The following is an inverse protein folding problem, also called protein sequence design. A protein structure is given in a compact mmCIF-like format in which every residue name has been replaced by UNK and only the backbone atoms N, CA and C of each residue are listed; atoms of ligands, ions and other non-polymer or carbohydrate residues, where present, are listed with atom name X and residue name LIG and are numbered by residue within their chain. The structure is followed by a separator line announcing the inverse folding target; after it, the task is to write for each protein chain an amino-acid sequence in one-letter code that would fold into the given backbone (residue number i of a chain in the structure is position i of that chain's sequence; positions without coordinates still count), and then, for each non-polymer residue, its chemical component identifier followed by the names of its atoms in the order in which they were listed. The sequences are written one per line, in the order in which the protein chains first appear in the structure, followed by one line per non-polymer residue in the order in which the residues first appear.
data_IF_143357429838
#
_entry.id   IF_143357429838
#
_cell.length_a   1.000
_cell.length_b   1.000
_cell.length_c   1.000
_cell.angle_alpha   90.00
_cell.angle_beta   90.00
_cell.angle_gamma   90.00
#
_symmetry.space_group_name_H-M   'P 1'
#
loop_
_entity.id
_entity.type
_entity.pdbx_description
1 polymer ?
#
# COMPACT_ATOMS: atom_id res chain seq x y z
N UNK A 1 1.29 -12.99 -14.04
CA UNK A 1 2.24 -12.43 -14.73
C UNK A 1 2.21 -10.75 -14.16
N UNK A 2 3.47 -10.31 -13.15
CA UNK A 2 3.26 -9.61 -12.34
C UNK A 2 3.24 -8.00 -13.28
N UNK A 3 2.14 -7.22 -13.60
CA UNK A 3 2.20 -6.36 -14.79
C UNK A 3 2.68 -4.99 -14.68
N UNK A 4 3.13 -4.94 -13.49
CA UNK A 4 3.70 -3.68 -12.44
C UNK A 4 4.87 -3.86 -12.73
N UNK A 5 5.84 -4.85 -12.22
CA UNK A 5 7.24 -5.24 -12.82
C UNK A 5 7.21 -4.93 -14.28
N UNK A 6 6.42 -5.97 -15.24
CA UNK A 6 6.97 -5.94 -16.72
C UNK A 6 6.99 -4.44 -17.32
N UNK A 7 5.91 -3.50 -16.57
CA UNK A 7 5.74 -2.13 -17.24
C UNK A 7 6.68 -1.21 -16.92
N UNK A 8 7.40 -1.58 -15.35
CA UNK A 8 8.83 -0.76 -15.05
C UNK A 8 9.84 -1.39 -15.53
N UNK A 9 10.31 -2.20 -16.11
CA UNK A 9 11.11 -3.22 -16.64
C UNK A 9 11.43 -2.27 -17.94
N UNK A 10 9.92 -2.44 -18.95
CA UNK A 10 10.28 -1.38 -20.09
C UNK A 10 10.55 0.13 -19.70
N UNK A 11 10.09 0.35 -18.76
CA UNK A 11 10.22 1.93 -18.90
C UNK A 11 11.71 2.01 -18.52
N UNK A 12 12.58 1.53 -17.65
CA UNK A 12 14.04 1.62 -17.66
C UNK A 12 15.00 1.50 -18.53
N UNK A 13 13.93 -0.06 -19.36
CA UNK A 13 14.65 -0.41 -20.61
C UNK A 13 15.03 0.91 -21.93
N UNK A 14 13.59 1.56 -21.64
CA UNK A 14 13.21 2.74 -22.39
C UNK A 14 14.27 4.08 -22.39
N UNK A 15 14.77 4.25 -20.78
CA UNK A 15 15.18 5.16 -20.36
C UNK A 15 17.21 5.04 -20.75
N UNK A 16 17.24 4.13 -20.57
CA UNK A 16 19.27 3.33 -20.79
C UNK A 16 19.62 3.96 -19.28
N UNK A 17 19.12 4.41 -18.45
CA UNK A 17 19.88 4.98 -17.46
C UNK A 17 19.92 4.06 -16.27
N UNK A 18 21.14 4.04 -16.22
CA UNK A 18 22.14 2.98 -14.50
C UNK A 18 21.75 4.66 -13.26
N UNK A 19 21.00 3.91 -12.30
CA UNK A 19 20.77 4.73 -11.06
C UNK A 19 21.13 4.01 -9.95
N UNK A 20 20.40 4.70 -8.58
CA UNK A 20 20.46 3.50 -7.07
C UNK A 20 19.73 2.68 -7.28
N UNK A 21 18.66 2.60 -8.02
CA UNK A 21 17.57 1.37 -8.39
C UNK A 21 17.74 0.73 -10.14
N UNK A 22 18.51 0.79 -10.93
CA UNK A 22 18.51 0.09 -11.71
C UNK A 22 20.25 -0.17 -12.18
N UNK A 23 20.75 -1.39 -12.95
CA UNK A 23 21.83 -1.61 -13.37
C UNK A 23 21.73 -2.91 -14.51
N UNK A 24 21.97 -2.40 -15.78
CA UNK A 24 22.00 -2.67 -16.99
C UNK A 24 23.61 -3.51 -16.87
N UNK A 25 22.77 -5.72 -17.01
CA UNK A 25 24.16 -6.18 -17.32
C UNK A 25 23.99 -7.07 -18.64
N UNK A 26 25.05 -7.45 -19.24
CA UNK A 26 25.76 -8.24 -20.46
C UNK A 26 25.04 -9.97 -19.73
N UNK A 27 25.31 -10.14 -18.94
CA UNK A 27 25.65 -11.68 -19.03
C UNK A 27 25.02 -11.55 -17.57
N UNK A 28 24.92 -13.04 -16.42
CA UNK A 28 25.00 -13.15 -15.42
C UNK A 28 26.60 -13.34 -14.63
N UNK A 29 26.81 -12.55 -13.87
CA UNK A 29 28.20 -12.97 -13.19
C UNK A 29 28.87 -14.33 -13.19
N UNK A 30 30.25 -14.38 -13.65
CA UNK A 30 31.03 -15.82 -13.49
C UNK A 30 31.14 -16.48 -11.54
N UNK A 31 31.76 -15.10 -11.59
CA UNK A 31 31.65 -15.19 -9.54
C UNK A 31 30.76 -15.07 -9.19
N UNK A 32 30.12 -15.58 -7.93
CA UNK A 32 29.62 -15.65 -6.84
C UNK A 32 29.59 -14.53 -6.37
N UNK A 33 30.40 -13.80 -5.47
CA UNK A 33 31.66 -13.28 -4.85
C UNK A 33 30.96 -11.88 -5.89
N UNK A 34 31.19 -11.59 -6.89
CA UNK A 34 30.81 -10.00 -7.54
C UNK A 34 29.40 -10.22 -7.59
N UNK A 35 28.58 -11.11 -7.95
CA UNK A 35 27.28 -11.06 -7.56
C UNK A 35 26.70 -10.53 -6.63
N UNK A 36 27.22 -11.22 -5.21
CA UNK A 36 27.08 -10.99 -3.77
C UNK A 36 27.06 -9.77 -3.78
N UNK A 37 28.62 -9.04 -4.04
CA UNK A 37 28.60 -7.31 -3.90
C UNK A 37 27.82 -6.82 -4.81
N UNK A 38 27.18 -7.06 -6.12
CA UNK A 38 26.06 -6.06 -6.20
C UNK A 38 24.99 -6.14 -5.65
N UNK A 39 24.85 -7.15 -5.23
CA UNK A 39 23.27 -7.39 -4.58
C UNK A 39 23.71 -6.88 -2.97
N UNK A 40 25.01 -6.83 -2.97
CA UNK A 40 24.81 -5.88 -0.96
C UNK A 40 24.92 -4.61 -1.26
N UNK A 41 25.60 -3.90 -2.19
CA UNK A 41 25.38 -3.00 -2.97
C UNK A 41 24.06 -2.01 -3.34
N UNK A 42 22.98 -2.81 -3.82
CA UNK A 42 21.71 -2.63 -3.98
C UNK A 42 20.56 -2.65 -2.35
N UNK A 43 20.51 -3.89 -2.05
CA UNK A 43 20.21 -3.84 -0.34
C UNK A 43 20.38 -2.93 0.42
N UNK A 44 21.90 -2.21 0.48
CA UNK A 44 22.20 -0.90 1.46
C UNK A 44 21.77 0.13 0.45
N UNK A 45 20.66 0.52 -0.21
CA UNK A 45 19.94 2.03 -0.64
C UNK A 45 19.38 2.40 0.80
N UNK A 46 19.57 4.01 0.51
CA UNK A 46 19.03 4.58 1.55
C UNK A 46 17.66 5.10 1.36
N UNK A 47 17.57 4.78 0.05
CA UNK A 47 15.88 4.86 -0.35
C UNK A 47 14.96 4.07 -0.08
N UNK A 48 13.23 3.98 -0.27
CA UNK A 48 12.64 3.06 0.28
C UNK A 48 12.27 2.18 -1.08
N UNK A 49 13.03 2.18 -2.16
CA UNK A 49 12.23 1.26 -3.31
C UNK A 49 12.77 -0.19 -3.34
N UNK A 50 12.05 -1.37 -4.30
CA UNK A 50 12.94 -2.07 -4.45
C UNK A 50 14.02 -1.82 -5.47
N UNK A 51 15.27 -2.41 -5.70
CA UNK A 51 16.12 -2.72 -6.75
C UNK A 51 16.51 -3.45 -7.63
N UNK A 52 16.30 -3.25 -8.92
CA UNK A 52 16.41 -4.65 -10.31
C UNK A 52 18.47 -4.04 -10.47
N UNK A 53 18.11 -5.55 -11.05
CA UNK A 53 19.51 -6.12 -11.53
C UNK A 53 18.95 -6.34 -13.24
N UNK A 54 19.45 -6.36 -13.99
CA UNK A 54 18.78 -6.69 -15.84
C UNK A 54 19.98 -7.23 -16.50
N UNK A 55 19.65 -8.61 -16.59
CA UNK A 55 20.54 -9.18 -17.72
C UNK A 55 19.65 -9.65 -18.99
N UNK A 56 20.84 -9.16 -19.70
CA UNK A 56 20.56 -9.84 -21.16
C UNK A 56 20.80 -8.16 -22.14
N UNK A 57 21.34 -7.21 -21.24
CA UNK A 57 21.29 -5.62 -22.10
C UNK A 57 22.80 -5.38 -22.07
N UNK A 58 23.16 -4.98 -23.33
CA UNK A 58 24.62 -4.91 -23.53
C UNK A 58 25.20 -3.61 -22.85
N UNK A 59 26.15 -2.99 -23.17
CA UNK A 59 26.72 -1.69 -22.25
C UNK A 59 26.37 -0.61 -22.90
N UNK A 60 26.11 -0.57 -23.91
CA UNK A 60 25.38 0.12 -25.07
C UNK A 60 23.83 0.32 -24.43
N UNK A 61 23.32 -0.75 -23.73
CA UNK A 61 21.84 -0.35 -23.15
C UNK A 61 21.09 -1.06 -24.20
N UNK A 62 21.70 -1.19 -25.50
CA UNK A 62 20.71 -2.46 -26.22
C UNK A 62 20.19 -4.13 -25.83
N UNK A 63 18.68 -3.89 -25.74
CA UNK A 63 18.22 -5.57 -25.55
C UNK A 63 19.45 -6.93 -26.30
N UNK A 64 20.20 -7.77 -25.82
CA UNK A 64 20.52 -8.69 -26.66
C UNK A 64 20.48 -10.01 -26.27
N UNK A 65 19.33 -9.82 -25.16
CA UNK A 65 18.66 -11.18 -24.29
C UNK A 65 20.12 -11.86 -23.36
N UNK A 66 19.25 -12.36 -22.32
CA UNK A 66 19.85 -13.37 -21.82
C UNK A 66 20.24 -14.63 -22.20
N UNK A 67 22.00 -15.19 -22.29
CA UNK A 67 22.18 -16.09 -22.96
C UNK A 67 22.21 -17.49 -21.66
N UNK A 68 22.75 -18.36 -21.81
CA UNK A 68 22.32 -19.87 -20.46
C UNK A 68 23.54 -19.62 -19.98
N UNK A 69 24.64 -19.00 -20.07
CA UNK A 69 25.81 -18.87 -19.58
C UNK A 69 25.80 -18.93 -18.28
N UNK A 70 26.05 -19.22 -17.25
CA UNK A 70 25.89 -18.80 -15.73
C UNK A 70 24.88 -18.28 -15.17
N UNK A 71 23.99 -18.63 -16.23
CA UNK A 71 22.33 -17.93 -15.58
C UNK A 71 21.78 -18.65 -14.24
N UNK A 72 21.36 -17.63 -13.35
CA UNK A 72 21.15 -18.34 -11.64
C UNK A 72 19.76 -18.71 -12.23
N UNK A 73 18.64 -19.60 -11.36
CA UNK A 73 17.54 -19.72 -10.99
C UNK A 73 17.17 -19.30 -9.22
N UNK A 74 16.07 -19.38 -8.90
CA UNK A 74 15.92 -18.82 -7.63
C UNK A 74 16.38 -19.16 -6.43
N UNK A 75 16.55 -20.69 -6.92
CA UNK A 75 17.16 -21.62 -5.90
C UNK A 75 18.60 -21.39 -5.62
N UNK A 76 19.30 -21.19 -6.54
CA UNK A 76 20.77 -20.76 -6.85
C UNK A 76 21.14 -19.49 -5.99
N UNK A 77 20.29 -18.81 -5.72
CA UNK A 77 20.33 -17.32 -4.63
C UNK A 77 20.03 -17.53 -3.64
N UNK A 78 19.05 -18.01 -3.50
CA UNK A 78 18.66 -18.37 -1.93
C UNK A 78 19.62 -19.51 -1.15
N UNK A 79 20.50 -20.33 -1.92
CA UNK A 79 21.32 -21.33 -1.38
C UNK A 79 22.83 -19.98 -1.36
N UNK A 80 22.96 -19.48 -2.16
CA UNK A 80 24.05 -18.53 -2.51
C UNK A 80 23.92 -17.71 -0.99
N UNK A 81 22.92 -17.30 -0.67
CA UNK A 81 23.02 -16.24 0.17
C UNK A 81 22.78 -16.71 1.30
N UNK A 82 22.05 -18.05 1.26
CA UNK A 82 21.85 -19.01 2.93
C UNK A 82 23.36 -19.47 3.49
N UNK A 83 24.06 -19.15 2.57
CA UNK A 83 25.66 -19.83 2.59
C UNK A 83 26.67 -18.39 3.35
N UNK A 84 26.01 -17.60 3.18
CA UNK A 84 26.76 -16.40 3.80
C UNK A 84 26.19 -15.71 4.81
N UNK A 85 27.56 -15.76 6.13
CA UNK A 85 27.58 -15.40 7.01
C UNK A 85 27.28 -13.91 7.60
N UNK A 86 25.68 -13.47 7.16
CA UNK A 86 25.48 -12.40 7.54
C UNK A 86 25.76 -11.94 8.84
N UNK A 87 25.78 -10.41 9.31
CA UNK A 87 25.57 -9.73 10.50
C UNK A 87 24.01 -9.73 11.04
N UNK A 88 23.64 -10.21 12.52
CA UNK A 88 21.97 -10.08 13.00
C UNK A 88 21.54 -10.63 12.41
N UNK A 89 21.96 -11.81 11.71
CA UNK A 89 20.85 -12.64 10.92
C UNK A 89 19.88 -12.04 10.06
N UNK A 90 20.29 -11.20 9.56
CA UNK A 90 19.46 -10.89 8.56
C UNK A 90 20.07 -10.71 7.35
N UNK A 91 18.70 -11.38 6.01
CA UNK A 91 19.43 -11.64 4.86
C UNK A 91 18.79 -11.09 3.69
N UNK A 92 19.56 -10.23 3.17
CA UNK A 92 18.76 -9.65 1.70
C UNK A 92 17.71 -10.46 0.95
N UNK A 93 16.34 -10.01 0.92
CA UNK A 93 15.62 -10.72 0.30
C UNK A 93 15.55 -10.41 -1.14
N UNK A 94 15.58 -11.56 -2.23
CA UNK A 94 15.87 -11.33 -3.47
C UNK A 94 14.76 -12.07 -4.06
N UNK A 95 14.46 -11.92 -5.65
CA UNK A 95 13.67 -12.56 -6.39
C UNK A 95 14.20 -12.59 -7.77
N UNK A 96 13.74 -13.45 -8.88
CA UNK A 96 14.66 -13.57 -10.07
C UNK A 96 13.45 -13.76 -11.03
N UNK A 97 13.00 -13.26 -11.97
CA UNK A 97 11.94 -13.07 -12.89
C UNK A 97 12.65 -13.37 -14.56
N UNK A 98 12.39 -14.32 -15.05
CA UNK A 98 12.26 -14.48 -16.40
C UNK A 98 11.38 -13.37 -17.09
N UNK A 99 11.95 -12.47 -18.18
CA UNK A 99 10.56 -11.69 -19.10
C UNK A 99 10.59 -11.76 -20.39
N UNK A 100 10.07 -11.44 -20.84
CA UNK A 100 9.93 -11.59 -22.93
C UNK A 100 9.25 -10.05 -22.98
N UNK A 101 11.04 -9.44 -23.70
CA UNK A 101 10.44 -8.24 -24.19
C UNK A 101 10.89 -8.24 -26.18
N UNK A 102 9.98 -7.86 -26.35
CA UNK A 102 9.55 -8.95 -27.93
C UNK A 102 10.13 -10.49 -28.16
N UNK A 103 11.18 -10.19 -29.59
CA UNK A 103 11.37 -11.87 -29.19
C UNK A 103 12.88 -12.24 -28.26
N UNK A 104 12.95 -11.51 -27.01
CA UNK A 104 14.30 -11.75 -26.34
C UNK A 104 13.72 -11.71 -25.16
N UNK A 105 14.20 -12.84 -24.24
CA UNK A 105 14.10 -13.03 -22.93
C UNK A 105 15.28 -12.09 -22.23
N UNK A 106 14.91 -11.62 -20.91
CA UNK A 106 15.63 -11.01 -20.18
C UNK A 106 16.05 -11.62 -18.58
N UNK A 107 16.44 -11.77 -17.85
CA UNK A 107 16.12 -11.82 -16.20
C UNK A 107 16.43 -10.49 -15.43
N UNK A 108 15.61 -10.89 -14.33
CA UNK A 108 15.70 -9.75 -13.76
C UNK A 108 15.28 -9.77 -11.92
N UNK A 109 16.72 -9.63 -11.86
CA UNK A 109 17.01 -9.82 -10.62
C UNK A 109 16.00 -8.47 -9.35
N UNK A 110 15.27 -8.68 -8.90
CA UNK A 110 14.79 -8.44 -7.68
C UNK A 110 15.39 -7.60 -6.39
N UNK A 111 16.35 -7.03 -5.87
CA UNK A 111 16.63 -6.74 -4.36
C UNK A 111 15.46 -6.04 -3.73
N UNK A 112 15.06 -6.74 -2.60
CA UNK A 112 13.58 -5.38 -2.12
C UNK A 112 14.12 -5.05 -1.42
N UNK A 113 13.34 -4.05 -1.17
CA UNK A 113 13.95 -2.73 0.25
C UNK A 113 13.35 -3.39 1.08
N UNK A 114 14.21 -3.11 2.04
CA UNK A 114 14.09 -3.40 3.68
C UNK A 114 15.14 -2.24 4.55
N UNK A 115 14.10 -2.13 5.38
CA UNK A 115 14.59 -1.56 6.77
C UNK A 115 15.88 -2.30 7.51
N UNK A 116 16.45 -3.62 7.51
CA UNK A 116 17.03 -3.71 8.45
C UNK A 116 18.04 -4.06 7.91
N UNK A 117 18.47 -2.95 7.17
CA UNK A 117 20.27 -2.35 7.08
C UNK A 117 20.80 -1.77 8.01
N UNK A 118 22.49 -1.53 7.72
CA UNK A 118 22.75 -1.74 6.81
C UNK A 118 23.17 -3.78 7.15
N UNK A 119 22.86 -4.19 5.68
CA UNK A 119 23.48 -6.00 5.23
C UNK A 119 25.29 -5.68 5.54
N UNK A 120 25.74 -6.16 6.13
CA UNK A 120 27.11 -6.59 5.71
C UNK A 120 27.62 -8.41 6.74
N UNK A 121 28.76 -8.59 5.98
CA UNK A 121 28.83 -9.77 6.49
C UNK A 121 29.92 -9.98 7.59
N UNK A 122 29.69 -10.79 8.64
CA UNK A 122 30.14 -11.38 9.68
C UNK A 122 30.81 -12.71 9.55
N UNK A 123 30.67 -12.95 8.80
CA UNK A 123 32.09 -14.06 8.37
C UNK A 123 32.02 -14.38 6.55
N UNK A 124 33.35 -14.78 6.46
CA UNK A 124 33.06 -14.52 4.52
C UNK A 124 33.34 -15.99 4.34
N UNK A 125 32.26 -16.52 3.26
CA UNK A 125 32.92 -18.04 3.02
C UNK A 125 34.29 -18.22 2.31
N UNK A 126 35.04 -19.11 2.53
CA UNK A 126 36.21 -19.58 2.45
C UNK A 126 36.68 -19.28 0.77
N UNK A 127 35.79 -19.32 -0.18
CA UNK A 127 35.91 -19.69 -1.29
C UNK A 127 35.83 -18.24 -2.04
N UNK A 128 35.43 -17.26 -0.78
CA UNK A 128 35.67 -15.48 -1.63
C UNK A 128 36.63 -15.16 -1.21
N UNK A 129 37.18 -14.22 -2.45
CA UNK A 129 38.65 -13.59 -1.80
C UNK A 129 38.55 -11.97 -1.52
N UNK A 130 37.74 -11.50 -2.17
CA UNK A 130 37.86 -10.00 -2.44
C UNK A 130 37.07 -9.27 -1.58
N UNK A 131 35.97 -9.79 -1.30
CA UNK A 131 35.22 -9.06 -0.01
C UNK A 131 35.03 -9.41 1.22
N UNK A 132 35.05 -8.32 1.62
CA UNK A 132 35.26 -8.09 3.39
C UNK A 132 34.43 -8.30 4.19
N UNK A 133 34.94 -8.72 5.65
CA UNK A 133 34.07 -8.60 6.83
C UNK A 133 33.84 -7.43 7.41
N UNK A 134 32.83 -7.18 8.19
CA UNK A 134 32.69 -6.22 8.35
C UNK A 134 32.59 -4.57 7.63
N UNK A 135 32.90 -5.03 6.02
CA UNK A 135 32.11 -4.18 5.91
C UNK A 135 31.22 -3.84 4.60
N UNK A 136 30.63 -2.49 4.74
CA UNK A 136 28.79 -2.13 4.30
C UNK A 136 29.56 -1.25 3.01
N UNK A 137 29.05 -2.66 2.14
CA UNK A 137 28.78 -1.96 0.50
C UNK A 137 27.53 -1.50 -0.39
N UNK A 138 27.52 -0.08 -0.61
CA UNK A 138 26.14 0.55 -0.91
C UNK A 138 26.52 1.00 -2.52
N UNK A 139 25.17 1.27 -3.04
CA UNK A 139 25.16 2.09 -4.11
C UNK A 139 24.65 3.83 -4.02
N UNK A 140 25.24 4.46 -4.87
CA UNK A 140 24.81 5.59 -5.05
C UNK A 140 24.99 6.01 -6.17
N UNK A 141 24.15 6.19 -6.67
CA UNK A 141 23.41 7.03 -8.23
C UNK A 141 23.96 5.41 -9.25
N UNK A 142 24.92 5.38 -10.20
CA UNK A 142 25.41 4.65 -10.87
C UNK A 142 26.75 4.07 -10.26
N UNK A 143 27.19 4.24 -8.82
CA UNK A 143 28.39 3.87 -8.20
C UNK A 143 28.54 2.87 -7.10
N UNK A 144 28.78 1.64 -7.77
CA UNK A 144 29.15 0.82 -6.76
C UNK A 144 30.25 1.28 -5.21
N UNK A 145 30.27 0.82 -4.04
CA UNK A 145 31.23 1.29 -3.16
C UNK A 145 32.72 -0.03 -3.75
N UNK A 146 33.42 0.25 -4.22
CA UNK A 146 34.47 -0.52 -4.31
C UNK A 146 34.65 -1.78 -3.25
N UNK A 147 34.65 -3.22 -4.25
CA UNK A 147 34.66 -4.09 -3.29
C UNK A 147 36.12 -3.89 -2.22
N UNK A 148 37.38 -3.46 -2.33
CA UNK A 148 38.33 -3.30 -1.56
C UNK A 148 38.23 -2.52 -0.60
N UNK A 149 36.98 -1.55 -0.16
CA UNK A 149 36.76 -0.41 0.39
C UNK A 149 35.27 -0.25 0.99
N UNK A 150 35.25 -0.06 2.48
CA UNK A 150 33.95 0.51 3.08
C UNK A 150 33.53 1.70 2.68
N UNK A 151 31.56 1.79 2.92
CA UNK A 151 31.41 2.98 2.60
C UNK A 151 32.01 4.11 2.99
N UNK A 152 31.93 5.45 2.49
CA UNK A 152 32.05 6.39 3.98
C UNK A 152 31.15 6.42 5.21
N UNK A 153 31.49 7.00 6.15
CA UNK A 153 30.55 6.97 7.16
C UNK A 153 29.45 7.69 6.94
N UNK A 154 29.38 8.88 6.59
CA UNK A 154 28.14 9.60 6.40
C UNK A 154 27.30 8.65 5.93
N UNK A 155 27.54 8.13 4.91
CA UNK A 155 26.23 7.20 4.06
C UNK A 155 25.91 6.29 4.87
N UNK A 156 26.85 5.04 5.77
CA UNK A 156 26.41 4.38 6.65
C UNK A 156 25.64 4.60 7.83
N UNK A 157 25.63 5.64 8.31
CA UNK A 157 24.88 6.45 9.29
C UNK A 157 23.98 6.81 8.71
N UNK A 158 23.22 7.05 7.28
CA UNK A 158 22.26 7.21 6.98
C UNK A 158 21.54 6.04 6.93
N UNK A 159 22.26 4.58 6.83
CA UNK A 159 21.59 3.18 6.60
C UNK A 159 20.98 3.16 8.12
N UNK A 160 21.50 3.49 9.13
CA UNK A 160 20.88 3.29 10.39
C UNK A 160 20.08 4.20 10.87
N UNK A 161 20.28 5.54 9.96
CA UNK A 161 19.06 6.47 9.95
C UNK A 161 17.66 5.48 9.56
N UNK A 162 18.24 4.85 8.47
CA UNK A 162 16.80 3.97 7.77
C UNK A 162 16.40 3.13 8.82
N UNK A 163 17.20 1.95 9.39
CA UNK A 163 16.87 0.85 10.12
C UNK A 163 16.08 1.89 11.37
N UNK A 164 16.27 2.99 11.80
CA UNK A 164 15.73 3.57 13.32
C UNK A 164 14.38 4.07 12.55
N UNK A 165 14.35 4.07 11.09
CA UNK A 165 13.32 4.73 10.50
C UNK A 165 12.90 6.55 10.62
N UNK A 166 14.49 7.07 11.08
CA UNK A 166 14.54 8.55 11.08
C UNK A 166 14.97 9.21 9.88
N UNK A 167 15.09 7.94 9.11
CA UNK A 167 14.86 8.94 7.28
C UNK A 167 13.53 8.64 6.67
N UNK A 168 12.31 8.48 7.35
CA UNK A 168 10.91 8.78 7.19
C UNK A 168 10.49 9.95 7.87
N UNK A 169 9.48 10.82 7.04
CA UNK A 169 8.51 11.42 7.46
C UNK A 169 7.91 11.42 8.60
N UNK A 170 7.92 11.55 10.13
CA UNK A 170 7.29 11.80 11.10
C UNK A 170 5.43 10.94 11.04
N UNK A 171 4.84 11.83 9.72
CA UNK A 171 3.88 11.18 9.56
C UNK A 171 3.40 9.73 8.74
N UNK A 172 4.51 9.38 7.71
CA UNK A 172 4.72 8.24 7.35
C UNK A 172 5.07 6.85 8.35
N UNK A 173 5.88 7.55 9.45
CA UNK A 173 5.86 6.51 10.90
C UNK A 173 4.97 6.57 11.44
N UNK A 174 4.02 7.44 11.12
CA UNK A 174 2.56 6.72 12.20
C UNK A 174 1.90 6.02 11.29
N UNK A 175 1.68 6.19 10.24
CA UNK A 175 0.92 5.75 9.37
C UNK A 175 1.67 3.79 9.74
N UNK A 176 2.63 3.67 9.78
CA UNK A 176 3.31 2.45 9.63
C UNK A 176 2.63 1.96 10.95
N UNK A 177 3.29 3.38 12.08
CA UNK A 177 2.47 2.06 13.42
C UNK A 177 1.02 1.97 14.04
N UNK A 178 -0.05 2.65 12.88
CA UNK A 178 -1.30 2.22 13.53
C UNK A 178 -1.50 0.94 12.77
N UNK A 179 -0.85 0.19 12.09
CA UNK A 179 -0.60 -1.86 12.01
C UNK A 179 -0.30 -2.27 13.36
N UNK A 180 0.13 -2.40 14.10
CA UNK A 180 0.42 -1.91 15.57
C UNK A 180 -0.34 -1.51 16.70
N UNK A 181 -1.65 -1.73 16.99
CA UNK A 181 -2.20 -1.25 17.51
C UNK A 181 -1.45 -1.42 19.69
N UNK A 182 -1.34 -2.60 19.57
CA UNK A 182 -0.67 -2.86 20.81
C UNK A 182 0.53 -1.95 21.57
N UNK A 183 0.98 -1.19 20.52
CA UNK A 183 2.17 0.07 20.59
C UNK A 183 1.41 1.28 21.15
N UNK A 184 -0.06 1.27 20.95
CA UNK A 184 -0.72 2.92 21.25
C UNK A 184 -0.98 2.26 22.72
N UNK A 185 -1.17 3.68 23.72
CA UNK A 185 -1.98 3.35 24.65
C UNK A 185 -2.45 4.61 24.95
N UNK A 186 -4.14 4.07 24.97
CA UNK A 186 -5.23 4.82 24.90
C UNK A 186 -5.45 6.47 26.39
N UNK A 187 -5.71 7.27 26.14
CA UNK A 187 -6.01 8.44 27.07
C UNK A 187 -6.94 9.11 26.76
N UNK A 188 -7.74 9.96 27.64
CA UNK A 188 -8.66 11.00 28.09
C UNK A 188 -8.80 11.52 26.88
N UNK A 189 -7.86 12.14 26.00
CA UNK A 189 -7.88 12.60 24.95
C UNK A 189 -7.76 11.90 23.29
N UNK A 190 -7.13 11.01 23.62
CA UNK A 190 -6.89 9.84 22.33
C UNK A 190 -5.97 8.79 22.63
N UNK A 191 -5.09 8.72 21.62
CA UNK A 191 -4.29 7.94 22.02
C UNK A 191 -2.48 8.45 21.81
N UNK A 192 -1.85 8.05 21.95
CA UNK A 192 -0.16 8.17 21.99
C UNK A 192 0.76 7.18 22.11
N UNK A 193 1.67 6.50 20.96
CA UNK A 193 2.24 5.69 20.81
C UNK A 193 3.39 5.48 22.16
N UNK A 194 3.28 4.07 23.04
CA UNK A 194 4.19 3.99 23.70
C UNK A 194 5.87 4.39 23.58
N UNK A 195 6.47 3.73 22.85
CA UNK A 195 7.76 4.14 22.44
C UNK A 195 8.36 5.30 21.74
N UNK A 196 7.01 6.33 20.93
CA UNK A 196 6.89 7.33 20.75
C UNK A 196 6.37 8.17 21.31
N UNK A 197 6.18 9.15 22.43
CA UNK A 197 4.88 9.47 22.97
C UNK A 197 4.69 11.01 22.03
N UNK A 198 5.75 11.45 21.71
CA UNK A 198 5.69 12.27 20.76
C UNK A 198 4.44 12.40 18.96
N UNK A 199 4.41 10.97 18.93
CA UNK A 199 3.05 10.37 17.58
C UNK A 199 1.84 10.40 18.62
N UNK A 200 1.08 11.33 18.80
CA UNK A 200 -0.62 11.00 19.35
C UNK A 200 -1.79 10.92 17.97
N UNK A 201 -2.46 10.57 18.22
CA UNK A 201 -3.82 10.99 18.10
C UNK A 201 -5.03 11.95 18.84
N UNK A 202 -5.16 12.86 18.91
CA UNK A 202 -6.00 13.47 19.50
C UNK A 202 -7.36 13.75 19.07
N UNK A 203 -8.35 13.59 19.79
CA UNK A 203 -9.73 13.74 19.49
C UNK A 203 -9.78 15.64 20.11
N UNK A 204 -10.71 16.20 18.93
CA UNK A 204 -10.91 17.41 19.21
C UNK A 204 -12.49 17.24 18.51
N UNK A 205 -13.48 18.02 19.78
CA UNK A 205 -14.62 18.25 19.53
C UNK A 205 -14.90 19.31 18.38
N UNK A 206 -15.65 19.32 17.48
CA UNK A 206 -16.54 19.87 16.63
C UNK A 206 -17.37 20.90 17.63
N UNK A 207 -17.11 22.35 18.04
CA UNK A 207 -18.07 23.00 18.72
C UNK A 207 -19.54 24.01 17.50
N UNK A 208 -19.26 23.62 16.64
CA UNK A 208 -19.71 23.71 15.12
C UNK A 208 -21.22 22.91 15.11
N UNK A 209 -20.97 21.62 15.40
CA UNK A 209 -21.93 20.22 15.16
C UNK A 209 -23.39 20.46 15.20
N UNK A 210 -23.64 21.16 16.00
CA UNK A 210 -25.24 21.06 16.21
C UNK A 210 -25.85 20.97 15.07
N UNK A 211 -25.63 21.66 13.73
CA UNK A 211 -25.79 21.99 12.37
C UNK A 211 -25.64 20.84 11.70
N UNK A 212 -24.59 19.82 11.48
CA UNK A 212 -24.37 18.97 10.69
C UNK A 212 -25.54 18.32 10.53
N UNK A 213 -26.01 17.72 8.97
CA UNK A 213 -27.25 16.90 9.25
C UNK A 213 -26.40 15.67 9.03
N UNK A 214 -26.97 14.68 9.24
CA UNK A 214 -26.70 13.29 9.31
C UNK A 214 -26.35 12.45 7.80
N UNK A 215 -25.56 12.06 7.57
CA UNK A 215 -25.21 11.36 6.34
C UNK A 215 -26.07 10.24 5.99
N UNK A 216 -26.59 9.93 4.79
CA UNK A 216 -27.53 8.50 4.21
C UNK A 216 -27.29 7.33 5.01
N UNK A 217 -25.66 7.09 5.87
CA UNK A 217 -25.05 5.71 6.01
C UNK A 217 -25.57 5.86 7.71
N UNK A 218 -25.98 6.77 8.30
CA UNK A 218 -26.28 7.04 9.41
C UNK A 218 -27.68 6.09 10.09
N UNK A 219 -28.26 5.78 8.27
CA UNK A 219 -29.81 5.49 8.96
C UNK A 219 -29.62 3.88 8.60
N UNK A 220 -28.31 3.36 8.03
CA UNK A 220 -27.88 1.93 7.75
C UNK A 220 -27.84 1.19 9.59
N UNK A 221 -27.46 1.88 10.50
CA UNK A 221 -27.39 1.79 12.06
C UNK A 221 -29.04 1.11 12.75
N UNK A 222 -28.55 0.44 13.71
CA UNK A 222 -29.97 0.32 14.62
C UNK A 222 -30.27 1.45 15.21
N UNK A 223 -29.51 2.35 15.93
CA UNK A 223 -29.52 3.55 16.01
C UNK A 223 -29.05 5.01 15.22
N UNK A 224 -30.20 5.78 14.46
CA UNK A 224 -29.53 6.37 13.69
C UNK A 224 -28.66 7.72 14.63
N UNK A 225 -28.66 7.39 15.48
CA UNK A 225 -27.87 9.04 16.36
C UNK A 225 -26.64 8.73 16.04
N UNK A 226 -26.25 9.66 16.01
CA UNK A 226 -24.60 10.30 15.19
C UNK A 226 -24.00 11.26 16.19
N UNK A 227 -22.43 11.45 15.84
CA UNK A 227 -22.07 12.19 16.66
C UNK A 227 -20.66 12.78 15.63
N UNK A 228 -20.45 14.19 14.39
CA UNK A 228 -19.16 14.21 14.69
C UNK A 228 -18.01 14.65 15.34
N UNK A 229 -16.84 14.76 14.80
CA UNK A 229 -15.34 14.97 15.46
C UNK A 229 -14.75 14.89 14.58
N UNK A 230 -13.53 15.80 15.36
CA UNK A 230 -12.27 16.02 14.69
C UNK A 230 -11.02 14.95 15.46
N UNK A 231 -10.51 13.93 14.64
CA UNK A 231 -8.79 13.40 15.10
C UNK A 231 -7.58 14.65 14.25
N UNK A 232 -6.78 14.86 15.41
CA UNK A 232 -5.63 15.26 14.91
C UNK A 232 -4.57 14.07 14.71
N UNK A 233 -3.52 14.53 14.00
CA UNK A 233 -2.61 13.21 13.84
C UNK A 233 -1.15 14.56 14.17
N UNK A 234 -0.43 13.95 15.33
CA UNK A 234 0.35 14.42 15.87
C UNK A 234 1.85 14.44 15.75
N UNK A 235 2.67 15.40 15.55
CA UNK A 235 4.22 15.03 15.91
C UNK A 235 4.35 16.28 17.09
N UNK A 236 4.87 16.15 18.18
CA UNK A 236 5.20 16.94 18.97
C UNK A 236 3.91 17.74 18.93
N UNK A 237 3.97 19.32 19.04
CA UNK A 237 2.67 19.93 18.97
C UNK A 237 2.73 20.36 17.80
N UNK A 238 3.39 19.64 16.93
CA UNK A 238 2.54 19.90 15.10
C UNK A 238 1.81 19.31 14.65
N UNK A 239 0.54 19.37 14.27
CA UNK A 239 -0.71 18.60 13.43
C UNK A 239 -0.21 18.43 12.08
N UNK A 240 0.13 17.30 12.00
CA UNK A 240 0.45 16.63 10.41
C UNK A 240 -0.74 16.26 9.46
N UNK A 241 -1.93 15.84 10.18
CA UNK A 241 -3.02 15.82 9.11
C UNK A 241 -3.93 15.61 9.96
N UNK A 242 -5.42 15.73 9.84
CA UNK A 242 -6.81 15.67 10.13
C UNK A 242 -7.63 15.16 9.44
N UNK A 243 -8.25 14.33 10.45
CA UNK A 243 -9.90 13.68 9.87
C UNK A 243 -11.04 13.71 10.27
N UNK A 244 -12.09 14.16 9.39
CA UNK A 244 -13.05 14.24 10.41
C UNK A 244 -13.59 12.70 10.72
N UNK A 245 -13.98 12.35 12.18
CA UNK A 245 -14.72 11.39 12.30
C UNK A 245 -16.09 11.23 12.56
N UNK A 246 -16.76 10.23 12.57
CA UNK A 246 -18.67 10.37 12.65
C UNK A 246 -18.19 9.01 14.03
N UNK A 247 -18.80 9.36 14.69
CA UNK A 247 -19.52 8.20 15.93
C UNK A 247 -21.08 7.61 15.32
N UNK A 248 -21.45 7.00 15.59
CA UNK A 248 -22.57 5.97 14.82
C UNK A 248 -22.75 5.25 15.41
N UNK A 249 -24.25 4.79 15.45
CA UNK A 249 -24.95 3.98 16.33
C UNK A 249 -25.24 4.11 17.92
N UNK A 250 -24.84 5.40 18.48
CA UNK A 250 -24.70 6.08 19.44
C UNK A 250 -23.61 5.69 20.59
N UNK A 251 -22.35 5.77 19.24
CA UNK A 251 -20.94 5.76 19.58
C UNK A 251 -20.43 4.17 19.88
N UNK A 252 -20.99 3.34 19.02
CA UNK A 252 -21.08 1.98 18.94
C UNK A 252 -19.56 1.90 18.11
N UNK A 253 -19.58 2.81 17.22
CA UNK A 253 -18.88 2.32 15.89
C UNK A 253 -18.02 3.96 15.52
N UNK A 254 -17.55 4.40 15.92
CA UNK A 254 -16.45 5.41 15.02
C UNK A 254 -15.50 5.31 13.46
N UNK A 255 -15.80 6.43 12.88
CA UNK A 255 -14.84 5.98 11.57
C UNK A 255 -14.73 7.30 11.07
N UNK A 256 -13.29 7.12 10.10
CA UNK A 256 -13.46 8.45 9.51
C UNK A 256 -14.58 8.75 8.70
N UNK A 257 -14.45 9.78 8.21
CA UNK A 257 -15.81 10.18 7.22
C UNK A 257 -15.39 9.51 5.81
N UNK A 258 -15.99 8.56 5.05
CA UNK A 258 -15.61 8.11 4.03
C UNK A 258 -15.81 9.18 2.83
N UNK A 259 -15.30 9.06 1.48
CA UNK A 259 -15.10 9.96 0.21
C UNK A 259 -16.38 9.80 -0.78
N UNK A 260 -16.70 10.87 -0.69
CA UNK A 260 -17.79 10.78 -2.47
C UNK A 260 -17.37 10.24 -3.52
N UNK A 261 -18.25 10.11 -4.16
CA UNK A 261 -17.88 9.46 -5.58
C UNK A 261 -19.02 10.41 -6.49
N UNK A 262 -18.91 10.32 -7.43
CA UNK A 262 -20.40 10.81 -8.31
C UNK A 262 -19.96 10.57 -9.56
N UNK A 263 -20.58 9.57 -10.25
CA UNK A 263 -20.69 8.86 -11.83
C UNK A 263 -21.98 8.65 -12.68
N UNK A 264 -21.41 8.98 -14.06
CA UNK A 264 -22.24 9.68 -14.72
C UNK A 264 -23.30 10.99 -14.65
N UNK A 265 -23.73 11.36 -15.92
CA UNK A 265 -24.70 11.68 -15.89
C UNK A 265 -25.80 12.21 -16.54
N UNK A 266 -27.28 12.50 -15.88
CA UNK A 266 -28.37 12.21 -16.78
C UNK A 266 -28.24 13.49 -17.88
N UNK A 267 -29.74 13.76 -18.28
CA UNK A 267 -30.05 14.78 -18.87
C UNK A 267 -29.75 16.45 -18.46
N UNK A 268 -29.97 16.33 -17.31
CA UNK A 268 -30.07 17.41 -16.46
C UNK A 268 -28.76 17.33 -15.80
N UNK A 269 -27.39 17.20 -16.09
CA UNK A 269 -25.92 17.34 -15.61
C UNK A 269 -26.01 16.35 -14.10
N UNK A 270 -27.23 15.90 -13.12
CA UNK A 270 -26.90 15.40 -12.04
C UNK A 270 -26.32 14.30 -12.34
N UNK A 271 -25.43 13.99 -10.89
CA UNK A 271 -24.69 12.58 -10.77
C UNK A 271 -25.55 11.37 -11.28
N UNK A 272 -25.27 10.14 -11.89
CA UNK A 272 -26.39 8.97 -12.26
C UNK A 272 -26.48 8.39 -11.15
N UNK A 273 -25.04 8.03 -10.39
CA UNK A 273 -24.47 7.12 -9.30
C UNK A 273 -23.82 7.99 -8.44
N UNK A 274 -24.65 7.99 -7.02
CA UNK A 274 -23.57 8.64 -5.70
C UNK A 274 -23.56 7.67 -4.49
N UNK A 275 -22.03 7.96 -4.25
CA UNK A 275 -21.71 6.66 -3.32
C UNK A 275 -20.37 6.93 -2.65
N UNK A 276 -20.50 6.71 -1.87
CA UNK A 276 -19.43 6.92 -0.29
C UNK A 276 -18.33 6.24 -0.70
N UNK A 277 -16.86 5.89 -0.11
CA UNK A 277 -16.63 4.95 -0.19
C UNK A 277 -14.57 4.90 0.45
N UNK A 278 -14.12 3.78 1.00
CA UNK A 278 -12.62 3.93 0.98
C UNK A 278 -11.91 3.18 -0.18
N UNK A 279 -10.94 3.96 0.26
CA UNK A 279 -9.11 3.13 -0.78
C UNK A 279 -8.88 2.37 0.36
N UNK A 280 -8.44 1.37 0.41
CA UNK A 280 -7.94 0.47 1.62
C UNK A 280 -6.39 0.66 1.22
N UNK A 281 -5.73 1.63 0.52
CA UNK A 281 -4.28 1.66 0.32
C UNK A 281 -4.65 3.64 1.45
N UNK A 282 -4.90 3.87 1.45
CA UNK A 282 -5.16 5.72 2.00
C UNK A 282 -4.93 5.47 3.69
N UNK A 283 -4.55 6.70 4.20
CA UNK A 283 -4.46 6.71 5.43
C UNK A 283 -5.85 7.11 6.19
N UNK A 284 -6.97 7.61 5.40
CA UNK A 284 -8.09 7.23 6.12
C UNK A 284 -8.57 5.84 6.62
N UNK A 285 -8.51 4.93 5.60
CA UNK A 285 -8.53 3.20 5.70
C UNK A 285 -7.69 2.67 6.65
N UNK A 286 -6.53 3.09 6.82
CA UNK A 286 -5.38 2.68 7.87
C UNK A 286 -5.95 3.05 9.46
N UNK A 287 -6.51 4.40 9.60
CA UNK A 287 -7.01 4.73 11.03
C UNK A 287 -8.31 4.18 10.97
N UNK A 288 -9.27 4.19 10.30
CA UNK A 288 -10.34 3.55 10.37
C UNK A 288 -10.07 1.90 11.10
N UNK A 289 -8.71 0.81 10.20
CA UNK A 289 -8.78 -0.01 10.95
C UNK A 289 -8.07 -0.21 12.18
N UNK A 290 -7.30 0.92 12.67
CA UNK A 290 -6.84 1.69 13.74
C UNK A 290 -7.84 1.75 15.02
N UNK A 291 -8.90 2.41 14.34
CA UNK A 291 -10.26 2.50 15.51
C UNK A 291 -11.23 1.46 15.98
N UNK A 292 -10.99 0.44 14.73
CA UNK A 292 -12.21 -0.34 14.48
C UNK A 292 -11.18 -2.00 15.48
N UNK A 293 -12.16 -1.91 17.11
CA UNK A 293 -12.27 -3.08 17.69
C UNK A 293 -12.84 -4.48 16.77
N UNK A 294 -12.39 -5.70 16.71
CA UNK A 294 -12.75 -6.73 16.02
C UNK A 294 -13.17 -7.64 17.38
N UNK A 295 -12.77 -7.37 18.56
CA UNK A 295 -12.97 -7.86 19.97
C UNK A 295 -14.91 -7.57 20.28
N UNK A 296 -14.62 -6.43 19.75
CA UNK A 296 -16.04 -5.59 20.28
C UNK A 296 -17.22 -6.34 19.18
N UNK A 297 -18.11 -7.15 19.52
CA UNK A 297 -19.30 -7.67 18.81
C UNK A 297 -19.99 -6.56 18.55
N UNK A 298 -20.63 -5.69 19.72
CA UNK A 298 -20.94 -4.51 19.39
C UNK A 298 -20.38 -3.58 17.89
N UNK A 299 -19.59 -2.98 18.22
CA UNK A 299 -18.89 -2.24 16.99
C UNK A 299 -18.69 -3.38 15.87
N UNK A 300 -18.57 -4.45 15.83
CA UNK A 300 -18.73 -5.22 14.82
C UNK A 300 -20.20 -5.48 14.00
N UNK A 301 -21.40 -5.26 14.69
CA UNK A 301 -22.44 -5.39 14.18
C UNK A 301 -22.53 -4.13 13.61
N UNK A 302 -22.14 -2.84 13.78
CA UNK A 302 -22.35 -1.64 13.63
C UNK A 302 -21.45 -1.36 12.56
N UNK A 303 -20.63 -1.78 12.15
CA UNK A 303 -19.79 -1.84 11.25
C UNK A 303 -20.33 -2.64 10.31
N UNK A 304 -20.50 -3.52 10.05
CA UNK A 304 -21.38 -4.38 9.45
C UNK A 304 -22.19 -3.86 8.18
N UNK A 305 -23.15 -3.13 9.44
CA UNK A 305 -24.48 -2.47 8.69
C UNK A 305 -23.51 -1.57 7.96
N UNK A 306 -22.87 -0.39 8.29
CA UNK A 306 -22.20 0.74 7.64
C UNK A 306 -21.64 -0.19 6.11
N UNK A 307 -20.78 -1.34 6.29
CA UNK A 307 -19.84 -1.43 5.14
C UNK A 307 -21.12 -1.99 4.09
N UNK A 308 -21.95 -2.72 4.62
CA UNK A 308 -23.13 -2.43 3.39
C UNK A 308 -23.63 -1.77 2.16
N UNK A 309 -23.57 -0.11 2.94
CA UNK A 309 -23.57 0.74 2.19
C UNK A 309 -22.60 1.57 1.48
N UNK A 310 -21.24 1.31 2.20
CA UNK A 310 -20.02 1.99 1.70
C UNK A 310 -19.12 1.02 1.06
N UNK A 311 -18.53 1.71 -0.26
CA UNK A 311 -17.78 1.07 -0.79
C UNK A 311 -16.28 0.86 -0.63
N UNK A 312 -15.47 -0.36 -0.41
CA UNK A 312 -13.70 -0.65 -0.25
C UNK A 312 -13.50 -1.22 -1.56
N UNK A 313 -12.66 -0.06 -2.05
CA UNK A 313 -11.71 -0.73 -3.48
C UNK A 313 -10.14 -0.93 -2.70
N UNK A 314 -9.70 -1.63 -3.17
CA UNK A 314 -8.05 -1.98 -2.72
C UNK A 314 -7.49 -0.19 -3.45
N UNK A 315 -7.41 0.10 -4.10
CA UNK A 315 -6.99 1.23 -4.46
C UNK A 315 -7.49 1.89 -5.83
N UNK A 316 -7.19 3.33 -6.31
CA UNK A 316 -7.84 4.01 -6.97
C UNK A 316 -7.73 3.72 -8.64
N UNK A 317 -7.27 2.78 -8.63
CA UNK A 317 -7.31 2.12 -10.22
C UNK A 317 -7.97 1.11 -10.35
N UNK A 318 -8.76 -0.11 -9.44
CA UNK A 318 -9.66 -0.57 -9.04
C UNK A 318 -11.05 0.30 -8.80
N UNK A 319 -10.75 0.95 -8.35
CA UNK A 319 -12.31 1.96 -8.75
C UNK A 319 -12.41 2.93 -10.13
N UNK A 320 -11.98 3.38 -10.36
CA UNK A 320 -11.31 3.77 -12.00
C UNK A 320 -12.35 2.65 -12.81
N UNK A 321 -11.75 1.21 -12.35
CA UNK A 321 -12.15 0.43 -13.11
C UNK A 321 -13.49 -0.33 -13.11
N UNK A 322 -13.76 -0.79 -11.93
CA UNK A 322 -15.55 -0.40 -11.47
C UNK A 322 -16.10 0.24 -11.44
N UNK A 323 -16.08 1.85 -11.97
CA UNK A 323 -16.73 3.26 -12.80
C UNK A 323 -16.93 3.01 -13.43
N UNK A 324 -16.03 2.58 -14.42
CA UNK A 324 -16.21 1.94 -16.06
C UNK A 324 -16.95 1.23 -16.19
N UNK A 325 -16.86 -0.32 -15.27
CA UNK A 325 -17.61 -1.18 -15.49
C UNK A 325 -19.44 -0.88 -14.92
N UNK A 326 -19.71 0.13 -13.97
CA UNK A 326 -21.20 0.42 -13.76
C UNK A 326 -21.69 1.48 -15.06
N UNK A 327 -20.69 2.19 -15.41
CA UNK A 327 -21.51 3.02 -16.75
C UNK A 327 -21.73 2.01 -17.85
N UNK A 328 -20.85 0.78 -18.12
CA UNK A 328 -21.60 -0.14 -19.08
C UNK A 328 -21.97 -0.94 -18.92
N UNK A 329 -22.86 -1.14 -17.31
CA UNK A 329 -23.42 -2.31 -17.03
C UNK A 329 -24.88 -1.36 -17.22
N UNK A 330 -25.10 -0.74 -17.14
CA UNK A 330 -26.39 0.28 -16.27
C UNK A 330 -27.62 -0.64 -16.31
N UNK A 331 -28.41 -0.96 -16.74
CA UNK A 331 -29.14 -2.03 -17.01
C UNK A 331 -29.44 -2.96 -16.00
N UNK A 332 -27.79 -3.64 -15.75
CA UNK A 332 -27.69 -4.71 -14.78
C UNK A 332 -27.91 -3.49 -13.13
N UNK A 333 -26.85 -2.45 -13.28
CA UNK A 333 -27.35 -1.63 -11.69
C UNK A 333 -29.14 -1.55 -11.51
N UNK A 334 -29.51 -0.95 -12.92
CA UNK A 334 -31.03 -0.74 -12.44
C UNK A 334 -31.56 -1.90 -12.05
N UNK A 335 -31.42 -3.16 -12.29
CA UNK A 335 -31.64 -4.48 -11.67
C UNK A 335 -31.61 -3.96 -9.73
N UNK A 336 -30.54 -4.37 -9.43
CA UNK A 336 -30.06 -3.96 -8.28
C UNK A 336 -30.68 -3.33 -7.13
N UNK A 337 -30.91 -1.93 -8.04
CA UNK A 337 -31.37 -0.77 -7.41
C UNK A 337 -32.77 -1.32 -6.96
N UNK A 338 -33.51 -2.07 -7.96
CA UNK A 338 -34.82 -2.17 -7.77
C UNK A 338 -34.82 -3.33 -6.41
N UNK A 339 -33.86 -4.28 -6.57
CA UNK A 339 -33.89 -4.96 -5.72
C UNK A 339 -33.56 -4.27 -4.01
N UNK A 340 -32.68 -3.70 -4.38
CA UNK A 340 -31.79 -2.98 -2.97
C UNK A 340 -33.28 -2.15 -2.36
N UNK A 341 -34.51 -1.18 -3.19
CA UNK A 341 -34.86 -0.52 -2.75
C UNK A 341 -36.34 -1.28 -1.48
N UNK A 342 -36.36 -2.88 -2.17
CA UNK A 342 -37.07 -3.31 -1.43
C UNK A 342 -36.38 -3.29 0.40
N UNK A 343 -35.61 -2.62 0.26
CA UNK A 343 -34.88 -3.09 1.80
C UNK A 343 -35.56 -1.79 2.64
N UNK A 344 -35.67 -2.13 4.22
CA UNK A 344 -36.11 -1.07 4.38
C UNK A 344 -35.11 -0.55 6.09
N UNK A 345 -35.28 0.79 5.68
CA UNK A 345 -34.38 1.51 6.73
C UNK A 345 -35.63 2.24 7.64
N UNK A 346 -35.63 2.60 8.66
CA UNK A 346 -35.93 3.56 9.86
C UNK A 346 -35.30 5.46 9.23
N UNK A 347 -35.84 6.10 8.95
CA UNK A 347 -35.36 7.00 8.21
C UNK A 347 -36.41 8.21 9.86
N UNK A 348 -35.49 8.51 10.01
CA UNK A 348 -36.00 10.15 11.08
C UNK A 348 -35.49 11.02 11.17
N UNK A 349 -34.73 11.97 9.90
CA UNK A 349 -34.14 12.73 10.13
C UNK A 349 -35.20 14.43 9.98
N UNK A 350 -36.68 13.74 10.48
CA UNK A 350 -37.58 14.69 10.53
C UNK A 350 -38.08 15.72 9.00
N UNK A 351 -37.21 15.46 8.20
CA UNK A 351 -37.57 16.11 7.16
C UNK A 351 -37.54 14.98 5.38
N UNK A 352 -38.81 15.42 5.50
CA UNK A 352 -39.22 14.29 4.24
C UNK A 352 -38.42 14.04 3.05
N UNK A 353 -38.12 14.94 2.29
CA UNK A 353 -36.99 15.59 1.11
C UNK A 353 -35.54 14.87 1.54
N UNK A 354 -34.86 15.03 2.78
CA UNK A 354 -33.58 14.44 3.37
C UNK A 354 -33.83 13.03 3.36
N UNK A 355 -35.07 12.22 3.97
CA UNK A 355 -35.26 11.14 3.55
C UNK A 355 -35.93 10.19 2.71
N UNK A 356 -36.40 10.76 1.67
CA UNK A 356 -36.30 10.06 0.44
C UNK A 356 -34.67 9.86 -0.32
N UNK A 357 -33.93 11.11 -0.37
CA UNK A 357 -32.28 11.51 -0.78
C UNK A 357 -31.65 10.22 -0.13
N UNK A 358 -32.03 10.24 1.18
CA UNK A 358 -30.97 9.15 2.31
C UNK A 358 -31.32 8.05 1.93
N UNK A 359 -33.01 7.65 1.41
CA UNK A 359 -33.28 6.23 0.92
C UNK A 359 -32.41 5.90 -0.64
N UNK A 360 -32.32 6.66 -1.51
CA UNK A 360 -31.95 6.54 -2.70
C UNK A 360 -30.32 6.36 -2.23
N UNK A 361 -29.65 6.86 -1.70
CA UNK A 361 -28.25 6.65 -1.29
C UNK A 361 -27.76 5.16 -0.64
N UNK A 362 -28.81 5.16 0.15
CA UNK A 362 -28.67 3.29 0.71
C UNK A 362 -28.74 2.53 -0.42
N UNK A 363 -30.38 2.36 -0.84
CA UNK A 363 -30.22 1.62 -2.02
C UNK A 363 -28.90 1.65 -2.76
N UNK A 364 -28.59 2.51 -3.07
CA UNK A 364 -27.34 2.55 -4.25
C UNK A 364 -26.03 2.20 -3.66
N UNK A 365 -25.77 2.27 -2.37
CA UNK A 365 -24.89 1.67 -1.80
C UNK A 365 -24.63 0.25 -1.85
N UNK A 366 -26.31 -0.18 -1.53
CA UNK A 366 -26.10 -1.62 -1.28
C UNK A 366 -25.92 -2.41 -2.78
N UNK A 367 -26.99 -2.27 -3.82
CA UNK A 367 -26.42 -1.96 -5.10
C UNK A 367 -25.37 -2.12 -6.35
N UNK A 368 -24.49 -1.29 -5.24
CA UNK A 368 -22.79 -1.29 -5.95
C UNK A 368 -22.07 -1.57 -5.22
N UNK A 369 -22.33 -2.00 -3.64
CA UNK A 369 -21.35 -3.56 -3.08
C UNK A 369 -22.21 -4.90 -3.71
N UNK A 370 -23.03 -5.05 -3.95
CA UNK A 370 -23.56 -6.21 -5.00
C UNK A 370 -22.77 -5.91 -6.64
N UNK A 371 -22.59 -4.95 -6.92
CA UNK A 371 -22.17 -4.79 -7.93
C UNK A 371 -20.68 -5.11 -8.02
N UNK A 372 -19.82 -4.72 -7.18
CA UNK A 372 -18.56 -4.51 -6.86
C UNK A 372 -17.62 -5.85 -6.60
N UNK A 373 -18.67 -6.62 -6.03
CA UNK A 373 -18.28 -8.00 -5.42
C UNK A 373 -18.33 -8.79 -7.34
N UNK A 374 -19.14 -8.80 -8.03
CA UNK A 374 -19.18 -9.34 -9.19
C UNK A 374 -18.38 -9.23 -10.29
N UNK A 375 -17.41 -7.51 -10.25
CA UNK A 375 -16.35 -7.20 -10.84
C UNK A 375 -15.37 -7.45 -10.37
N UNK A 376 -14.93 -8.13 -9.14
CA UNK A 376 -14.06 -8.92 -8.63
C UNK A 376 -14.01 -10.69 -9.05
N UNK A 377 -15.28 -10.85 -9.39
CA UNK A 377 -15.50 -12.58 -9.28
C UNK A 377 -15.06 -13.10 -11.17
N UNK A 378 -15.50 -11.74 -11.79
CA UNK A 378 -15.16 -11.60 -12.79
C UNK A 378 -13.50 -11.65 -13.52
N UNK A 379 -12.90 -10.70 -12.91
CA UNK A 379 -11.14 -10.36 -12.96
C UNK A 379 -11.09 -11.89 -12.44
N UNK A 380 -10.88 -12.07 -11.25
CA UNK A 380 -10.55 -13.35 -10.73
C UNK A 380 -10.93 -15.02 -12.13
N UNK A 381 -11.62 -15.06 -11.78
CA UNK A 381 -12.35 -16.12 -13.11
C UNK A 381 -11.97 -15.90 -14.61
N UNK A 382 -11.11 -14.68 -15.10
CA UNK A 382 -10.61 -14.61 -16.18
C UNK A 382 -9.37 -14.70 -15.93
N UNK A 383 -8.55 -14.96 -14.74
CA UNK A 383 -6.97 -15.31 -14.60
C UNK A 383 -6.84 -16.77 -14.74
N UNK A 384 -8.27 -17.69 -14.44
CA UNK A 384 -8.44 -19.10 -14.73
C UNK A 384 -8.56 -19.78 -16.14
N UNK A 385 -8.78 -19.02 -17.05
CA UNK A 385 -9.08 -19.51 -18.54
C UNK A 385 -7.93 -18.96 -19.03
N UNK A 386 -7.13 -18.48 -18.65
CA UNK A 386 -5.54 -18.32 -19.62
C UNK A 386 -4.36 -19.01 -19.30
N UNK A 387 -4.58 -19.49 -18.36
CA UNK A 387 -3.95 -20.48 -17.72
C UNK A 387 -3.36 -22.36 -18.54
#
# INVERSE_FOLDING_TARGET
MNYDLALKIENALKSGKENDQFDFKQEWHKENERLLHDILCFANTVHNRDCYIIFGVSDDKKLIGVNGKNRKKQADLLDMLANVGFAGDYTPKVAVDTLRVGYKEIDVLTIFNSFDVPYYIKKKPTNYNSIREGYIYMRIGDKNTPINQNAPMPDIEMLWKKRLGLTMPPLEQIKQRLANKLEWVSSEEGYYNTYKPDFQLLYQEDEEDERLAGEFYVYSQTNSHFLYSNIKVMFNITVLDRFQLISLDSGRYTTPVPTWSFLGKDEHINPLYIYKYYLKNSFAYQLQQFLFNEDNSEQVWAKHKYDEVILYFDNDTERILFEAYVLENSSLISEYLREADEHYYTLDSGNQLVNAESRKRLSMGLALNKALSQFRDRETGGKMHEA
#
